data_IF_310539081050
#
_entry.id   IF_310539081050
#
_cell.length_a   1.000
_cell.length_b   1.000
_cell.length_c   1.000
_cell.angle_alpha   90.00
_cell.angle_beta   90.00
_cell.angle_gamma   90.00
#
_symmetry.space_group_name_H-M   'P 1'
#
loop_
_entity.id
_entity.type
_entity.pdbx_description
1 polymer ?
#
# COMPACT_ATOMS: atom_id res chain seq x y z
N UNK A 1 7.80 19.43 5.99
CA UNK A 1 8.69 19.62 7.82
C UNK A 1 10.19 19.24 7.56
N UNK A 2 10.80 19.92 7.99
CA UNK A 2 12.07 19.36 7.88
C UNK A 2 12.62 18.46 8.76
N UNK A 3 12.30 18.38 9.48
CA UNK A 3 12.46 16.46 10.83
C UNK A 3 12.10 15.39 9.95
N UNK A 4 11.38 14.92 8.54
CA UNK A 4 10.35 14.26 7.64
C UNK A 4 11.44 14.07 6.38
N UNK A 5 12.38 15.02 6.25
CA UNK A 5 13.45 14.86 5.14
C UNK A 5 13.69 13.72 4.50
N UNK A 6 13.22 13.13 3.71
CA UNK A 6 13.93 12.00 2.98
C UNK A 6 14.29 12.32 1.50
N UNK A 7 15.37 11.82 0.95
CA UNK A 7 15.95 11.64 -0.56
C UNK A 7 14.51 11.16 -1.35
N UNK A 8 14.55 11.78 -2.30
CA UNK A 8 13.06 11.23 -3.24
C UNK A 8 13.83 10.32 -4.16
N UNK A 9 12.76 8.76 -4.74
CA UNK A 9 13.37 7.52 -5.08
C UNK A 9 14.31 8.13 -6.52
N UNK A 10 14.14 8.75 -7.00
CA UNK A 10 14.71 9.47 -7.93
C UNK A 10 15.10 10.11 -8.12
N UNK A 11 15.53 11.16 -7.00
CA UNK A 11 15.92 12.09 -6.59
C UNK A 11 17.59 12.42 -6.73
N UNK A 12 18.92 13.00 -7.33
CA UNK A 12 19.81 12.75 -7.21
C UNK A 12 20.19 13.45 -5.94
N UNK A 13 21.60 12.97 -5.57
CA UNK A 13 22.19 13.47 -4.44
C UNK A 13 22.29 15.17 -4.16
N UNK A 14 22.90 16.00 -4.97
CA UNK A 14 22.84 17.24 -5.29
C UNK A 14 21.19 17.84 -5.06
N UNK A 15 20.27 17.16 -5.98
CA UNK A 15 19.01 17.87 -6.19
C UNK A 15 18.31 17.82 -4.47
N UNK A 16 18.13 16.68 -3.91
CA UNK A 16 18.13 16.70 -2.42
C UNK A 16 18.70 17.60 -1.45
N UNK A 17 20.14 17.70 -1.81
CA UNK A 17 20.81 18.33 -0.99
C UNK A 17 20.42 20.01 -1.11
N UNK A 18 20.19 20.85 -2.37
CA UNK A 18 19.65 21.82 -2.84
C UNK A 18 17.76 21.90 -2.27
N UNK A 19 17.50 20.86 -2.04
CA UNK A 19 15.91 21.05 -1.80
C UNK A 19 16.03 20.94 -0.38
N UNK A 20 16.53 20.55 0.34
CA UNK A 20 17.02 20.67 2.24
C UNK A 20 17.77 22.00 2.32
N UNK A 21 18.31 22.39 1.53
CA UNK A 21 18.54 23.80 1.95
C UNK A 21 17.19 24.87 1.31
N UNK A 22 16.63 24.88 0.80
CA UNK A 22 15.02 25.58 0.34
C UNK A 22 14.59 25.52 1.57
N UNK A 23 14.26 24.18 2.31
CA UNK A 23 13.32 23.88 3.41
C UNK A 23 14.07 24.97 4.57
N UNK A 24 14.79 25.03 4.68
CA UNK A 24 15.60 25.72 5.69
C UNK A 24 15.46 27.20 5.80
N UNK A 25 15.05 28.01 4.62
CA UNK A 25 14.94 29.06 3.90
C UNK A 25 13.61 29.18 4.18
N UNK A 26 12.90 28.46 3.95
CA UNK A 26 11.29 29.08 3.94
C UNK A 26 10.59 28.44 5.22
N UNK A 27 11.47 27.82 6.29
CA UNK A 27 10.98 27.89 7.42
C UNK A 27 11.78 28.63 8.50
N UNK A 28 12.06 29.72 8.71
CA UNK A 28 12.73 30.99 9.57
C UNK A 28 12.63 29.92 10.96
N UNK A 29 11.58 29.87 11.63
CA UNK A 29 11.21 29.50 12.71
C UNK A 29 11.62 27.57 12.76
N UNK A 30 12.37 27.01 12.27
CA UNK A 30 11.95 25.70 12.12
C UNK A 30 12.56 25.06 13.30
N UNK A 31 13.21 25.42 14.28
CA UNK A 31 13.75 25.24 16.07
C UNK A 31 14.82 24.25 16.03
N UNK A 32 15.16 23.79 15.19
CA UNK A 32 16.60 23.26 14.85
C UNK A 32 17.78 23.88 14.97
N UNK A 33 18.83 23.44 14.98
CA UNK A 33 20.25 23.82 15.50
C UNK A 33 21.20 23.07 14.13
N UNK A 34 21.98 23.99 14.01
CA UNK A 34 22.68 23.35 12.78
C UNK A 34 23.51 21.69 12.57
N UNK A 35 23.83 21.41 13.78
CA UNK A 35 24.06 19.71 14.05
C UNK A 35 22.48 18.97 13.32
N UNK A 36 21.66 19.59 14.46
CA UNK A 36 20.48 18.42 14.43
C UNK A 36 20.04 18.73 12.58
N UNK A 37 20.00 19.77 11.94
CA UNK A 37 19.77 19.93 10.82
C UNK A 37 20.58 18.67 9.77
N UNK A 38 22.04 19.12 9.86
CA UNK A 38 22.92 18.04 9.44
C UNK A 38 22.50 16.47 9.56
N UNK A 39 22.42 16.38 10.85
CA UNK A 39 21.35 14.39 10.93
C UNK A 39 20.96 14.35 10.59
N UNK A 40 19.91 15.34 10.16
CA UNK A 40 18.59 15.06 9.35
C UNK A 40 18.79 14.77 8.07
N UNK A 41 19.34 15.80 7.39
CA UNK A 41 20.10 15.48 6.16
C UNK A 41 20.74 14.40 5.89
N UNK A 42 21.50 13.60 6.49
CA UNK A 42 22.52 12.78 6.59
C UNK A 42 21.00 11.50 7.14
N UNK A 43 21.01 11.47 7.69
CA UNK A 43 19.92 10.50 7.93
C UNK A 43 18.90 10.10 6.40
N UNK A 44 17.72 10.89 6.25
CA UNK A 44 17.21 11.03 5.24
C UNK A 44 18.00 10.61 3.86
N UNK A 45 19.22 10.93 3.33
CA UNK A 45 19.73 10.34 2.24
C UNK A 45 20.28 9.00 2.09
N UNK A 46 20.25 8.44 0.58
CA UNK A 46 20.43 6.82 0.75
C UNK A 46 22.04 6.88 1.26
N UNK A 47 21.93 5.34 1.44
CA UNK A 47 22.66 4.94 2.17
C UNK A 47 24.46 4.80 1.66
N UNK A 48 24.21 5.02 0.01
CA UNK A 48 25.92 5.17 -0.51
C UNK A 48 26.25 6.41 -0.16
N UNK A 49 25.35 7.38 -0.15
CA UNK A 49 26.14 8.60 0.24
C UNK A 49 26.56 8.72 1.58
N UNK A 50 25.44 8.41 2.49
CA UNK A 50 26.16 8.24 4.04
C UNK A 50 27.19 7.62 3.89
N UNK A 51 27.61 6.27 3.50
CA UNK A 51 28.33 5.26 2.81
C UNK A 51 30.16 6.16 3.02
N UNK A 52 29.44 6.98 2.30
CA UNK A 52 30.55 7.77 1.00
C UNK A 52 30.88 9.47 1.98
N UNK A 53 30.04 9.50 2.62
CA UNK A 53 30.49 11.06 3.69
C UNK A 53 31.07 10.64 5.02
N UNK A 54 30.75 9.55 5.44
CA UNK A 54 31.51 8.68 6.50
C UNK A 54 32.79 8.55 6.75
N UNK A 55 33.23 7.75 4.87
CA UNK A 55 34.38 8.30 4.60
C UNK A 55 35.85 8.95 3.97
N UNK A 56 34.77 9.98 3.75
CA UNK A 56 35.37 11.59 3.67
C UNK A 56 35.41 12.26 4.73
N UNK A 57 34.96 11.59 6.04
CA UNK A 57 34.91 12.34 7.23
C UNK A 57 35.48 11.30 8.11
N UNK A 58 37.14 10.97 7.86
CA UNK A 58 37.50 10.02 8.36
C UNK A 58 36.97 9.24 9.52
N UNK A 59 35.83 9.06 9.59
CA UNK A 59 34.77 7.40 9.98
C UNK A 59 33.09 8.17 9.84
N UNK A 60 33.07 9.05 10.73
CA UNK A 60 31.60 9.18 11.47
C UNK A 60 31.14 10.81 11.02
N UNK A 61 30.53 10.68 10.12
CA UNK A 61 30.39 11.94 9.58
C UNK A 61 29.65 13.12 10.28
N UNK A 62 28.68 12.06 11.74
CA UNK A 62 27.61 12.97 12.38
C UNK A 62 28.75 13.25 13.93
N UNK A 63 30.19 13.26 13.31
CA UNK A 63 30.88 14.09 14.82
C UNK A 63 31.62 15.23 14.23
N UNK A 64 31.21 15.71 12.66
CA UNK A 64 32.43 16.78 12.42
C UNK A 64 31.80 17.51 12.64
N UNK A 65 32.21 18.86 12.65
CA UNK A 65 31.90 20.31 13.04
C UNK A 65 31.09 20.45 11.72
N UNK A 66 30.41 21.33 12.28
CA UNK A 66 29.24 22.21 11.07
C UNK A 66 29.81 22.73 9.48
N UNK A 67 30.80 23.37 9.79
CA UNK A 67 31.21 23.97 8.29
C UNK A 67 32.07 22.62 7.82
N UNK A 68 32.58 21.79 8.33
CA UNK A 68 32.73 20.67 8.11
C UNK A 68 32.50 19.62 7.05
N UNK A 69 31.10 19.62 7.79
CA UNK A 69 30.09 18.65 7.44
C UNK A 69 29.66 19.71 5.94
N UNK A 70 29.26 20.50 6.01
CA UNK A 70 28.48 21.16 5.54
C UNK A 70 29.48 21.32 3.51
N UNK A 71 30.86 21.17 3.76
CA UNK A 71 32.30 20.84 3.00
C UNK A 71 31.96 19.98 2.55
N UNK A 72 32.28 19.08 2.82
CA UNK A 72 32.11 17.47 2.83
C UNK A 72 31.07 16.96 1.91
N UNK A 73 29.87 17.31 1.96
CA UNK A 73 27.92 17.71 1.32
C UNK A 73 28.27 18.42 0.22
N UNK A 74 28.71 19.50 0.33
CA UNK A 74 28.78 20.04 -1.32
C UNK A 74 29.80 19.35 -1.84
N UNK A 75 30.56 19.12 -1.50
CA UNK A 75 31.81 18.56 -2.32
C UNK A 75 31.78 17.62 -2.90
N UNK A 76 30.92 16.15 -2.32
CA UNK A 76 30.36 14.91 -3.21
C UNK A 76 29.21 15.01 -3.83
N UNK A 77 28.17 16.70 -3.76
CA UNK A 77 27.33 16.98 -4.48
C UNK A 77 27.90 17.46 -5.94
N UNK A 78 29.31 18.34 -5.78
CA UNK A 78 30.12 18.48 -7.14
C UNK A 78 30.99 18.09 -7.18
N UNK A 79 31.36 16.92 -6.87
CA UNK A 79 31.78 15.52 -7.32
C UNK A 79 31.07 14.43 -8.57
N UNK A 80 31.86 14.01 -9.66
CA UNK A 80 31.04 12.85 -10.36
C UNK A 80 31.01 11.70 -9.40
N UNK A 81 31.23 11.39 -8.61
CA UNK A 81 31.28 9.95 -7.56
C UNK A 81 29.93 9.65 -7.20
N UNK A 82 28.99 10.34 -7.44
CA UNK A 82 27.51 10.65 -7.37
C UNK A 82 26.61 9.80 -8.43
N UNK A 83 27.28 10.01 -9.13
CA UNK A 83 26.28 9.79 -10.48
C UNK A 83 26.12 7.96 -11.13
N UNK A 84 27.27 7.47 -10.43
CA UNK A 84 26.65 6.21 -10.50
C UNK A 84 25.55 5.76 -9.68
N UNK A 85 25.24 5.78 -8.50
CA UNK A 85 24.67 6.00 -7.19
C UNK A 85 23.42 6.61 -7.79
N UNK A 86 23.39 7.56 -8.51
CA UNK A 86 22.26 8.26 -8.75
C UNK A 86 21.41 7.83 -10.03
N UNK A 87 22.62 7.63 -11.20
CA UNK A 87 21.66 6.65 -12.57
C UNK A 87 21.02 5.16 -12.27
N UNK A 88 21.58 4.31 -11.18
CA UNK A 88 20.83 3.18 -10.72
C UNK A 88 19.63 3.88 -9.97
N UNK A 89 19.64 4.57 -9.14
CA UNK A 89 18.37 4.95 -8.24
C UNK A 89 17.37 5.30 -9.38
N UNK A 90 17.57 5.93 -10.49
CA UNK A 90 16.69 6.56 -11.46
C UNK A 90 16.42 5.24 -12.51
N UNK A 91 16.97 4.39 -12.46
CA UNK A 91 16.54 2.60 -13.02
C UNK A 91 15.55 2.15 -12.28
N UNK A 92 16.17 2.56 -10.87
CA UNK A 92 15.06 1.27 -10.37
C UNK A 92 13.73 2.18 -9.85
N UNK A 93 13.47 3.48 -9.93
CA UNK A 93 13.02 4.51 -9.49
C UNK A 93 11.13 3.86 -11.51
N UNK A 94 11.89 4.41 -12.15
CA UNK A 94 11.27 3.59 -13.45
C UNK A 94 11.11 2.96 -13.87
N UNK A 95 11.47 1.52 -13.54
CA UNK A 95 11.33 -0.03 -12.82
C UNK A 95 10.40 0.17 -12.35
N UNK A 96 10.05 0.27 -11.34
CA UNK A 96 8.76 0.47 -10.63
C UNK A 96 7.46 1.14 -11.12
N UNK A 97 7.99 2.36 -12.02
CA UNK A 97 6.89 3.38 -12.25
C UNK A 97 6.07 2.55 -13.40
N UNK A 98 7.44 1.75 -14.05
CA UNK A 98 6.91 0.54 -15.26
C UNK A 98 5.82 -0.51 -14.85
N UNK A 99 6.41 -0.86 -14.16
CA UNK A 99 5.48 -1.91 -13.39
C UNK A 99 4.28 -1.59 -12.46
N UNK A 100 4.19 -0.65 -12.20
CA UNK A 100 3.08 -0.09 -11.40
C UNK A 100 2.06 0.11 -12.58
N UNK A 101 2.41 0.36 -13.76
CA UNK A 101 1.59 0.79 -15.30
C UNK A 101 1.44 -0.65 -15.47
N UNK A 102 2.16 -1.32 -16.09
CA UNK A 102 1.88 -2.67 -16.33
C UNK A 102 0.86 -3.66 -15.71
N UNK A 103 0.99 -3.74 -14.38
CA UNK A 103 -0.34 -4.04 -12.91
C UNK A 103 -1.92 -3.27 -13.19
N UNK A 104 -1.29 -1.66 -13.96
CA UNK A 104 -2.84 -1.14 -13.92
C UNK A 104 -3.53 -1.47 -15.40
N UNK A 105 -2.71 -1.72 -16.53
CA UNK A 105 -2.97 -2.38 -17.92
C UNK A 105 -3.25 -3.80 -17.57
N UNK A 106 -3.01 -4.09 -16.89
CA UNK A 106 -3.45 -5.77 -16.99
C UNK A 106 -5.02 -5.57 -15.96
N UNK A 107 -4.72 -5.28 -15.17
CA UNK A 107 -6.48 -5.29 -14.03
C UNK A 107 -7.11 -3.99 -14.95
N UNK A 108 -6.86 -3.55 -16.21
CA UNK A 108 -7.94 -2.57 -16.99
C UNK A 108 -8.17 -2.98 -18.30
N UNK A 109 -7.28 -4.53 -18.83
CA UNK A 109 -7.38 -5.69 -19.53
C UNK A 109 -8.62 -6.57 -18.95
N UNK A 110 -8.74 -6.99 -17.73
CA UNK A 110 -9.14 -7.84 -17.29
C UNK A 110 -10.95 -6.91 -17.16
N UNK A 111 -10.82 -5.99 -16.59
CA UNK A 111 -12.16 -5.08 -16.50
C UNK A 111 -12.39 -5.32 -18.05
N UNK A 112 -11.74 -5.12 -18.50
CA UNK A 112 -12.86 -4.76 -20.43
C UNK A 112 -12.87 -5.72 -20.88
N UNK A 113 -12.33 -7.14 -20.45
CA UNK A 113 -12.77 -8.69 -21.00
C UNK A 113 -14.36 -8.80 -19.95
N UNK A 114 -14.20 -8.80 -19.21
CA UNK A 114 -15.51 -9.22 -18.30
C UNK A 114 -16.51 -8.24 -18.82
N UNK A 115 -16.21 -6.97 -18.99
CA UNK A 115 -17.20 -6.08 -19.34
C UNK A 115 -17.99 -6.35 -20.61
N UNK A 116 -17.04 -6.49 -22.07
CA UNK A 116 -16.83 -7.32 -23.36
C UNK A 116 -17.66 -8.68 -23.00
N UNK A 117 -17.10 -9.79 -22.44
CA UNK A 117 -17.62 -10.97 -21.73
C UNK A 117 -18.73 -11.05 -21.32
N UNK A 118 -19.52 -10.39 -21.00
CA UNK A 118 -21.07 -10.57 -20.33
C UNK A 118 -21.97 -11.39 -21.37
N UNK A 119 -22.09 -12.83 -21.62
CA UNK A 119 -23.03 -13.38 -22.21
C UNK A 119 -24.34 -12.93 -21.76
N UNK A 120 -25.46 -12.30 -22.60
CA UNK A 120 -26.37 -12.04 -22.21
C UNK A 120 -27.19 -13.54 -21.44
N UNK A 121 -27.80 -12.90 -20.01
CA UNK A 121 -28.93 -13.87 -19.21
C UNK A 121 -29.70 -14.88 -20.66
N UNK A 122 -29.59 -15.87 -20.95
CA UNK A 122 -30.20 -16.54 -21.95
C UNK A 122 -31.64 -16.63 -21.06
N UNK A 123 -32.67 -16.15 -21.16
CA UNK A 123 -33.86 -16.90 -20.29
C UNK A 123 -34.32 -18.15 -21.16
N UNK A 124 -34.03 -19.42 -20.56
CA UNK A 124 -35.04 -20.65 -20.73
C UNK A 124 -35.96 -20.24 -21.41
N UNK A 125 -36.27 -21.09 -22.38
CA UNK A 125 -37.17 -21.33 -23.41
C UNK A 125 -38.58 -21.98 -22.33
N UNK A 126 -39.71 -21.92 -22.08
CA UNK A 126 -40.90 -22.83 -21.50
C UNK A 126 -40.56 -24.04 -22.47
N UNK A 127 -40.96 -25.26 -21.82
CA UNK A 127 -41.53 -26.35 -22.13
C UNK A 127 -42.72 -26.16 -22.61
N UNK A 128 -42.91 -26.09 -23.37
CA UNK A 128 -44.85 -27.22 -23.96
C UNK A 128 -44.72 -28.36 -23.16
N UNK A 129 -45.61 -28.80 -23.10
CA UNK A 129 -46.62 -29.54 -23.29
C UNK A 129 -47.17 -30.24 -22.06
N UNK A 130 -49.11 -29.76 -21.94
CA UNK A 130 -50.31 -30.66 -21.25
C UNK A 130 -50.59 -30.72 -22.12
N UNK A 131 -51.55 -32.10 -22.63
CA UNK A 131 -52.50 -31.73 -23.50
C UNK A 131 -54.44 -31.24 -22.40
N UNK A 132 -54.87 -30.38 -22.88
CA UNK A 132 -55.97 -30.22 -22.17
C UNK A 132 -56.96 -31.32 -22.56
N UNK A 133 -57.55 -32.14 -22.19
CA UNK A 133 -58.92 -33.17 -21.80
C UNK A 133 -60.35 -31.85 -20.98
N UNK A 134 -61.46 -32.65 -22.09
CA UNK A 134 -62.47 -31.86 -22.29
C UNK A 134 -63.32 -31.55 -20.93
N UNK A 135 -63.69 -30.09 -21.07
CA UNK A 135 -64.69 -30.30 -19.84
C UNK A 135 -65.19 -28.15 -19.58
N UNK A 136 -66.07 -28.41 -20.05
CA UNK A 136 -67.31 -26.99 -20.27
C UNK A 136 -67.59 -26.71 -18.23
N UNK A 137 -67.37 -25.50 -17.80
CA UNK A 137 -68.25 -24.96 -17.48
C UNK A 137 -68.08 -23.54 -17.06
N UNK A 138 -68.80 -22.80 -17.68
CA UNK A 138 -69.26 -21.36 -17.09
C UNK A 138 -68.67 -20.24 -16.27
N UNK A 139 -68.60 -19.35 -16.83
CA UNK A 139 -68.18 -17.95 -15.73
C UNK A 139 -69.04 -17.29 -15.26
N UNK A 140 -68.63 -16.62 -13.85
CA UNK A 140 -68.64 -15.87 -13.03
C UNK A 140 -68.28 -15.01 -12.40
N UNK A 141 -68.37 -13.71 -12.74
CA UNK A 141 -67.44 -12.55 -12.68
C UNK A 141 -68.35 -11.89 -11.48
N UNK A 142 -67.31 -11.48 -10.26
CA UNK A 142 -68.01 -10.56 -9.54
C UNK A 142 -66.82 -9.80 -8.66
N UNK A 143 -67.16 -8.41 -9.17
CA UNK A 143 -66.61 -7.27 -8.83
C UNK A 143 -66.80 -6.54 -7.32
N UNK A 144 -66.06 -6.15 -6.55
CA UNK A 144 -66.16 -6.20 -5.56
C UNK A 144 -64.70 -5.04 -5.38
N UNK A 145 -64.65 -3.46 -5.73
CA UNK A 145 -64.04 -2.70 -5.60
C UNK A 145 -63.70 -2.26 -4.22
N UNK A 146 -62.86 -1.84 -3.74
CA UNK A 146 -62.19 -1.42 -2.43
C UNK A 146 -62.71 -0.33 -1.28
N UNK A 147 -62.54 -0.94 -0.22
CA UNK A 147 -62.62 0.34 0.89
C UNK A 147 -61.37 -0.15 1.81
N UNK A 148 -60.99 0.82 2.20
CA UNK A 148 -59.67 0.18 3.34
C UNK A 148 -59.80 0.42 4.59
N UNK A 149 -59.09 0.08 5.52
CA UNK A 149 -58.74 0.67 6.65
C UNK A 149 -58.47 -0.48 8.10
N UNK A 150 -57.23 -0.15 7.88
CA UNK A 150 -56.28 -0.44 9.08
C UNK A 150 -56.42 -1.61 10.37
N UNK A 151 -55.25 -2.09 10.93
CA UNK A 151 -55.71 -2.36 12.41
C UNK A 151 -54.81 -3.89 12.28
N UNK A 152 -53.30 -3.01 12.94
CA UNK A 152 -52.26 -3.61 13.88
C UNK A 152 -52.34 -5.13 14.28
N UNK A 153 -51.19 -5.82 14.27
CA UNK A 153 -50.59 -6.93 15.27
C UNK A 153 -51.01 -8.28 15.78
N UNK A 154 -50.44 -9.33 15.92
CA UNK A 154 -49.78 -10.09 16.71
C UNK A 154 -49.07 -11.21 16.32
N UNK A 155 -48.35 -11.45 16.74
CA UNK A 155 -47.63 -13.48 17.19
C UNK A 155 -47.78 -14.28 16.57
N UNK A 156 -47.06 -14.88 15.82
CA UNK A 156 -45.86 -15.75 16.64
C UNK A 156 -44.64 -16.93 15.41
N UNK A 157 -43.47 -16.43 15.43
CA UNK A 157 -42.85 -17.21 14.65
C UNK A 157 -42.37 -18.75 15.39
N UNK A 158 -42.61 -19.33 15.36
CA UNK A 158 -42.26 -21.14 15.55
C UNK A 158 -41.05 -21.62 14.71
N UNK A 159 -39.59 -21.13 14.38
CA UNK A 159 -38.74 -21.54 13.54
C UNK A 159 -37.87 -22.92 14.86
N UNK A 160 -37.87 -24.21 13.52
CA UNK A 160 -37.51 -25.08 14.22
C UNK A 160 -36.02 -25.01 13.94
N UNK A 161 -35.18 -25.42 14.94
CA UNK A 161 -33.88 -25.17 14.45
C UNK A 161 -32.98 -26.71 14.39
N UNK A 162 -32.61 -27.52 13.78
CA UNK A 162 -31.83 -28.73 14.15
C UNK A 162 -30.54 -28.64 13.33
N UNK A 163 -29.29 -28.00 13.05
CA UNK A 163 -28.13 -28.41 13.72
C UNK A 163 -27.21 -29.57 12.96
N UNK A 164 -26.49 -29.14 12.18
CA UNK A 164 -25.21 -30.04 11.71
C UNK A 164 -24.16 -29.06 12.34
N UNK A 165 -22.92 -29.85 13.12
CA UNK A 165 -21.91 -28.87 13.43
C UNK A 165 -20.52 -29.21 12.80
N UNK A 166 -19.41 -28.88 13.23
CA UNK A 166 -18.29 -29.15 12.78
C UNK A 166 -17.76 -28.20 11.55
N UNK A 167 -16.52 -27.46 11.30
CA UNK A 167 -15.64 -27.34 12.07
C UNK A 167 -14.22 -26.39 12.19
N UNK A 168 -13.98 -26.96 13.69
CA UNK A 168 -12.49 -25.37 13.83
C UNK A 168 -11.36 -24.68 13.02
N UNK A 169 -11.42 -23.41 12.89
CA UNK A 169 -10.31 -22.65 12.11
C UNK A 169 -9.37 -22.09 13.80
N UNK A 170 -8.75 -22.89 14.15
CA UNK A 170 -7.56 -22.16 15.55
C UNK A 170 -6.32 -21.58 15.18
N UNK A 171 -6.05 -20.60 14.63
CA UNK A 171 -4.81 -19.89 14.24
C UNK A 171 -3.80 -19.95 15.66
N UNK A 172 -2.78 -20.43 15.47
CA UNK A 172 -1.51 -19.98 16.58
C UNK A 172 -0.36 -19.83 16.05
N UNK A 173 0.25 -18.67 15.47
CA UNK A 173 1.64 -19.24 15.17
C UNK A 173 3.15 -18.84 16.64
N UNK A 174 3.66 -20.06 17.04
CA UNK A 174 4.27 -20.03 18.11
C UNK A 174 6.05 -19.53 17.77
N UNK A 175 6.38 -19.00 18.21
CA UNK A 175 7.82 -18.43 17.72
C UNK A 175 8.98 -19.51 18.19
N UNK A 176 10.02 -19.88 17.40
CA UNK A 176 11.39 -20.51 17.29
C UNK A 176 12.48 -20.13 17.70
N UNK A 177 12.69 -19.84 18.90
CA UNK A 177 13.91 -19.13 19.23
C UNK A 177 15.15 -20.46 19.84
N UNK A 178 16.40 -20.09 18.54
CA UNK A 178 17.18 -20.78 18.83
C UNK A 178 17.56 -19.91 19.69
N UNK A 179 18.88 -20.89 20.64
CA UNK A 179 20.14 -20.01 21.60
C UNK A 179 21.06 -20.75 21.61
N UNK A 180 21.89 -20.29 20.26
CA UNK A 180 23.32 -21.06 20.18
C UNK A 180 24.24 -20.21 21.10
N UNK A 181 24.49 -20.63 22.42
CA UNK A 181 25.56 -20.32 23.41
C UNK A 181 26.89 -20.52 22.83
N UNK A 182 27.86 -19.37 22.85
CA UNK A 182 29.16 -19.20 22.26
C UNK A 182 30.12 -19.09 23.85
N UNK A 183 30.97 -20.15 24.54
CA UNK A 183 31.69 -19.57 25.42
C UNK A 183 33.34 -19.09 24.97
N UNK A 184 33.80 -18.40 25.61
CA UNK A 184 35.26 -17.94 25.35
C UNK A 184 36.25 -18.54 26.23
N UNK A 185 37.37 -19.35 25.56
CA UNK A 185 38.41 -20.01 26.22
C UNK A 185 38.86 -18.45 26.54
N UNK A 186 39.44 -18.72 27.86
CA UNK A 186 40.28 -18.24 28.49
C UNK A 186 41.52 -19.05 28.37
N UNK A 187 42.92 -18.54 27.74
CA UNK A 187 44.02 -18.86 27.56
C UNK A 187 45.02 -18.06 29.26
N UNK A 188 45.73 -19.44 29.07
CA UNK A 188 46.81 -19.51 30.58
C UNK A 188 47.85 -19.24 29.79
#
# INVERSE_FOLDING_TARGET
MIAQFSQGPAETFKAAWLRFKAYQRDCQHHGFDEVQLLRTFFSGIDWRYQVALDAASDGNFKTRRPREANKLIENLAASNSSKNADFERKSLAAELDNGQMAEVKAKLDTVHNLLVNKKSVHFAQEVEVFESDDGATEEDVNYVNGSGYNGQRYGNYQGNFKNYGQNNQRGNYGNNQNSSGYMPKTDA
#
